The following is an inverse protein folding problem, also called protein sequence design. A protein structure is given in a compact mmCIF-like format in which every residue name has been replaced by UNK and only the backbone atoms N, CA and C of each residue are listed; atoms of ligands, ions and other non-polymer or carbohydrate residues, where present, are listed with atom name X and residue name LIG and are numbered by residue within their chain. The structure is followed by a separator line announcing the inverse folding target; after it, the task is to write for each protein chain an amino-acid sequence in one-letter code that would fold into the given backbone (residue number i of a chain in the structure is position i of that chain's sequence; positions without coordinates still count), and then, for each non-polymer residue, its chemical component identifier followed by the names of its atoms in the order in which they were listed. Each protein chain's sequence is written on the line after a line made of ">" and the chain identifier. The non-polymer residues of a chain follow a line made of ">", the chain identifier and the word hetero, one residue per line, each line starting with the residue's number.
data_IF_450846908727
#
_entry.id   IF_450846908727
#
_cell.length_a   1.000
_cell.length_b   1.000
_cell.length_c   1.000
_cell.angle_alpha   90.00
_cell.angle_beta   90.00
_cell.angle_gamma   90.00
#
_symmetry.space_group_name_H-M   'P 1'
#
loop_
_entity.id
_entity.type
_entity.pdbx_description
1 polymer ?
#
# COMPACT_ATOMS: atom_id res chain seq x y z
N UNK A 1 7.08 -33.22 7.54
CA UNK A 1 6.28 -32.46 8.45
C UNK A 1 4.99 -31.84 7.72
N UNK A 2 4.29 -32.15 8.01
CA UNK A 2 3.13 -31.33 7.87
C UNK A 2 2.36 -30.25 9.38
N UNK A 3 2.73 -28.88 8.69
CA UNK A 3 2.56 -27.79 9.64
C UNK A 3 1.49 -27.32 9.01
N UNK A 4 0.59 -26.76 9.69
CA UNK A 4 -1.02 -25.96 9.83
C UNK A 4 -0.81 -24.93 9.08
N UNK A 5 -1.29 -24.59 8.00
CA UNK A 5 -1.00 -23.19 7.34
C UNK A 5 -1.33 -22.21 7.69
N UNK A 6 -2.79 -22.19 8.74
CA UNK A 6 -3.43 -21.17 9.59
C UNK A 6 -2.56 -20.67 10.50
N UNK A 7 -0.85 -21.30 10.94
CA UNK A 7 -0.28 -20.36 11.70
C UNK A 7 0.49 -19.40 11.25
N UNK A 8 0.76 -19.54 9.64
CA UNK A 8 1.24 -18.90 8.89
C UNK A 8 0.58 -17.59 8.22
N UNK A 9 1.66 -16.32 8.30
CA UNK A 9 1.06 -15.01 7.99
C UNK A 9 1.42 -15.49 6.16
N UNK A 10 0.93 -14.52 5.08
CA UNK A 10 1.45 -14.46 4.14
C UNK A 10 2.40 -13.30 4.02
N UNK A 11 3.27 -13.42 3.72
CA UNK A 11 4.59 -12.57 3.65
C UNK A 11 4.15 -11.15 2.20
N UNK A 12 3.82 -11.58 1.44
CA UNK A 12 2.89 -10.20 0.66
C UNK A 12 1.66 -9.60 1.66
N UNK A 13 0.83 -10.14 2.28
CA UNK A 13 0.04 -9.06 2.93
C UNK A 13 0.64 -8.91 4.09
N UNK A 14 1.94 -9.30 4.91
CA UNK A 14 2.21 -8.86 5.88
C UNK A 14 2.75 -7.62 5.55
N UNK A 15 3.66 -7.40 4.52
CA UNK A 15 4.70 -6.29 3.69
C UNK A 15 3.23 -5.19 3.51
N UNK A 16 2.32 -5.58 3.11
CA UNK A 16 0.68 -4.89 2.78
C UNK A 16 0.77 -3.79 4.20
N UNK A 17 0.52 -4.72 5.11
CA UNK A 17 0.52 -4.05 6.70
C UNK A 17 1.51 -3.47 7.11
N UNK A 18 2.54 -3.49 6.92
CA UNK A 18 3.94 -2.87 6.88
C UNK A 18 3.55 -1.45 6.13
N UNK A 19 3.27 -1.22 4.87
CA UNK A 19 3.49 0.05 4.21
C UNK A 19 1.75 0.63 4.80
N UNK A 20 0.57 -0.18 5.33
CA UNK A 20 -0.20 0.60 6.11
C UNK A 20 0.30 1.49 7.29
N UNK A 21 1.13 0.86 8.28
CA UNK A 21 1.29 1.36 9.25
C UNK A 21 2.22 2.91 8.64
N UNK A 22 2.92 2.88 7.41
CA UNK A 22 3.72 3.95 6.98
C UNK A 22 2.43 5.24 6.80
N UNK A 23 1.37 4.41 5.84
CA UNK A 23 0.28 5.15 5.70
C UNK A 23 -0.18 6.05 7.19
N UNK A 24 -0.41 5.60 7.54
CA UNK A 24 -0.97 5.84 9.14
C UNK A 24 -0.19 7.15 9.58
N UNK A 25 1.14 7.05 9.40
CA UNK A 25 1.95 8.19 10.04
C UNK A 25 1.86 9.56 8.95
N UNK A 26 1.13 9.14 8.18
CA UNK A 26 0.66 10.71 7.24
C UNK A 26 -0.90 11.03 7.86
N UNK A 27 -1.85 10.39 8.86
CA UNK A 27 -3.07 10.33 9.24
C UNK A 27 -2.60 11.14 10.86
N UNK A 28 -1.53 10.83 11.10
CA UNK A 28 -0.96 10.93 12.86
C UNK A 28 -0.91 12.76 12.43
N UNK A 29 -1.76 13.31 13.22
CA UNK A 29 -1.60 14.35 13.87
C UNK A 29 -0.51 15.29 14.87
N UNK A 30 0.07 14.49 15.39
CA UNK A 30 1.00 14.64 16.31
C UNK A 30 2.91 14.74 15.23
N UNK A 31 1.96 14.27 13.51
CA UNK A 31 3.37 14.33 13.09
C UNK A 31 3.16 15.82 12.50
N UNK A 32 3.91 17.07 11.93
CA UNK A 32 3.75 18.25 11.12
C UNK A 32 3.46 18.00 10.00
N UNK A 33 2.45 18.83 9.47
CA UNK A 33 1.97 18.92 8.31
C UNK A 33 2.72 18.52 6.66
N UNK A 34 3.66 18.92 7.08
CA UNK A 34 4.77 18.39 5.75
C UNK A 34 5.42 16.83 6.23
N UNK A 35 5.28 16.73 7.62
CA UNK A 35 6.06 15.13 7.65
C UNK A 35 4.70 14.32 7.32
N UNK A 36 3.42 14.53 7.63
CA UNK A 36 2.63 13.51 7.08
C UNK A 36 2.57 13.51 5.92
N UNK A 37 2.74 14.79 4.60
CA UNK A 37 3.27 14.83 3.56
C UNK A 37 3.43 13.93 2.59
N UNK A 38 4.85 14.23 3.37
CA UNK A 38 6.04 12.61 3.27
C UNK A 38 5.96 11.53 3.39
N UNK A 39 4.69 10.92 4.08
CA UNK A 39 5.34 9.70 4.90
C UNK A 39 3.96 9.52 3.78
N UNK A 40 2.98 10.23 3.13
CA UNK A 40 1.48 9.67 2.48
C UNK A 40 2.87 9.78 0.86
N UNK A 41 3.58 9.98 0.36
CA UNK A 41 4.97 10.06 -0.76
C UNK A 41 5.53 8.79 -0.28
N UNK A 42 6.26 8.41 0.71
CA UNK A 42 6.55 7.28 1.06
C UNK A 42 6.08 6.07 0.71
N UNK A 43 4.80 5.85 1.50
CA UNK A 43 3.61 4.95 1.12
C UNK A 43 3.48 4.60 -0.46
N UNK A 44 3.45 5.59 -1.34
CA UNK A 44 2.50 5.51 -2.49
C UNK A 44 4.54 5.02 -3.53
N UNK A 45 5.62 5.36 -3.09
CA UNK A 45 6.66 4.76 -3.55
C UNK A 45 7.10 3.36 -3.30
N UNK A 46 6.60 3.20 -1.60
CA UNK A 46 6.72 2.15 -1.25
C UNK A 46 5.98 0.61 -2.39
N UNK A 47 4.61 1.54 -2.04
CA UNK A 47 4.06 0.26 -2.83
C UNK A 47 4.48 0.69 -4.52
N UNK A 48 4.96 1.69 -4.99
CA UNK A 48 5.14 0.82 -6.97
C UNK A 48 6.36 0.17 -6.57
N UNK A 49 7.46 0.53 -5.96
CA UNK A 49 8.47 -1.07 -5.71
C UNK A 49 7.81 -2.09 -5.29
N UNK A 50 7.01 -2.52 -4.41
CA UNK A 50 5.70 -3.86 -4.34
C UNK A 50 5.32 -4.20 -5.54
N UNK A 51 4.57 -3.52 -6.09
CA UNK A 51 4.41 -4.11 -7.45
C UNK A 51 5.12 -4.25 -8.43
N UNK A 52 6.03 -3.69 -8.79
CA UNK A 52 7.47 -3.66 -9.78
C UNK A 52 8.25 -5.13 -9.66
N UNK A 53 8.24 -5.28 -8.11
CA UNK A 53 8.98 -6.44 -7.65
C UNK A 53 8.17 -7.79 -7.14
N UNK A 54 6.86 -7.44 -6.46
CA UNK A 54 6.17 -9.04 -6.19
C UNK A 54 5.28 -8.94 -6.48
N UNK A 55 4.93 -8.22 -7.04
CA UNK A 55 3.12 -8.55 -7.82
C UNK A 55 4.01 -9.22 -9.17
N UNK A 56 5.19 -8.42 -9.84
CA UNK A 56 5.72 -9.15 -11.02
C UNK A 56 6.11 -10.52 -10.78
N UNK A 57 6.81 -11.29 -9.86
CA UNK A 57 7.13 -12.46 -9.32
C UNK A 57 5.71 -13.30 -9.44
N UNK A 58 4.80 -12.82 -8.91
CA UNK A 58 3.10 -13.72 -8.52
C UNK A 58 3.19 -13.78 -9.70
N UNK A 59 2.81 -12.63 -11.11
CA UNK A 59 2.23 -12.70 -12.38
C UNK A 59 3.17 -13.91 -12.87
N UNK A 60 4.30 -13.56 -12.78
CA UNK A 60 5.15 -15.22 -13.13
C UNK A 60 5.18 -16.32 -13.02
N UNK A 61 4.65 -16.67 -12.02
CA UNK A 61 4.39 -17.78 -11.70
C UNK A 61 3.04 -18.20 -11.70
N UNK A 62 2.42 -17.68 -11.78
CA UNK A 62 0.74 -18.06 -12.47
C UNK A 62 1.27 -18.29 -13.94
N UNK A 63 1.88 -17.37 -14.87
CA UNK A 63 2.10 -17.44 -16.01
C UNK A 63 2.87 -18.62 -16.50
N UNK A 64 4.23 -19.39 -15.77
CA UNK A 64 4.34 -20.47 -15.76
C UNK A 64 3.86 -21.52 -15.21
N UNK A 65 2.59 -21.70 -14.40
CA UNK A 65 1.79 -22.59 -13.99
C UNK A 65 2.68 -23.04 -12.69
N UNK A 66 3.22 -22.31 -12.16
CA UNK A 66 3.89 -22.50 -10.69
C UNK A 66 2.72 -22.65 -9.76
N UNK A 67 2.88 -24.20 -8.97
CA UNK A 67 1.64 -24.92 -8.12
C UNK A 67 2.68 -24.52 -6.54
N UNK A 68 3.84 -23.20 -6.31
CA UNK A 68 4.25 -23.46 -5.41
C UNK A 68 3.63 -22.63 -3.99
N UNK A 69 3.22 -23.66 -2.99
CA UNK A 69 2.28 -23.15 -2.51
C UNK A 69 3.10 -22.49 -1.32
N UNK A 70 3.23 -21.37 -0.44
CA UNK A 70 4.54 -20.87 0.37
C UNK A 70 3.25 -21.83 1.84
N UNK A 71 4.47 -21.16 3.15
CA UNK A 71 3.48 -21.95 4.63
C UNK A 71 2.22 -21.99 4.72
N UNK A 72 1.70 -20.79 4.26
CA UNK A 72 1.09 -20.11 4.31
C UNK A 72 -0.46 -20.73 3.57
N UNK A 73 -0.42 -21.66 2.53
CA UNK A 73 -1.57 -21.91 1.92
C UNK A 73 -1.99 -21.40 0.61
N UNK A 74 -1.67 -20.34 0.32
CA UNK A 74 -1.97 -19.52 -0.76
C UNK A 74 -1.66 -19.22 -1.92
N UNK A 75 -2.45 -19.72 -3.07
CA UNK A 75 -1.65 -19.81 -4.39
C UNK A 75 -1.64 -18.78 -4.85
N UNK A 76 -0.43 -18.92 -6.17
CA UNK A 76 -0.24 -17.24 -6.92
C UNK A 76 -1.12 -16.65 -6.78
N UNK A 77 -2.37 -17.09 -7.48
CA UNK A 77 -3.94 -16.58 -7.56
C UNK A 77 -4.51 -16.09 -6.48
N UNK A 78 -4.46 -16.88 -5.57
CA UNK A 78 -5.13 -16.24 -4.29
C UNK A 78 -4.42 -15.35 -3.85
N UNK A 79 -3.08 -14.80 -3.37
CA UNK A 79 -2.89 -13.76 -3.10
C UNK A 79 -2.59 -12.67 -3.91
N UNK A 80 -2.51 -13.00 -5.41
CA UNK A 80 -2.96 -11.71 -5.97
C UNK A 80 -4.24 -11.43 -6.01
N UNK A 81 -5.09 -11.46 -5.56
CA UNK A 81 -6.92 -11.45 -5.59
C UNK A 81 -6.93 -11.21 -4.30
N UNK A 82 -6.00 -11.08 -3.19
CA UNK A 82 -5.70 -10.50 -1.58
C UNK A 82 -4.96 -9.34 -2.00
N UNK A 83 -4.34 -9.10 -2.59
CA UNK A 83 -3.12 -8.18 -2.89
C UNK A 83 -4.02 -6.57 -3.49
N UNK A 84 -4.70 -7.37 -4.52
CA UNK A 84 -5.59 -6.71 -5.02
C UNK A 84 -6.79 -5.56 -3.70
N UNK A 85 -7.41 -6.78 -3.26
CA UNK A 85 -8.59 -6.20 -3.04
C UNK A 85 -7.74 -5.30 -1.13
N UNK A 86 -6.78 -5.41 -0.60
CA UNK A 86 -6.43 -5.30 0.14
C UNK A 86 -5.31 -3.59 -0.24
N UNK A 87 -4.77 -3.53 -1.18
CA UNK A 87 -4.04 -2.25 -2.07
C UNK A 87 -5.65 -1.21 -2.29
N UNK A 88 -6.54 -1.69 -2.87
CA UNK A 88 -7.37 -1.29 -3.07
C UNK A 88 -8.11 -0.03 -1.40
N UNK A 89 -8.51 -0.92 -0.62
CA UNK A 89 -8.75 -0.02 1.02
C UNK A 89 -7.43 0.58 0.85
N UNK A 90 -6.24 0.49 0.86
CA UNK A 90 -4.67 1.36 1.10
C UNK A 90 -4.58 2.97 -0.05
N UNK A 91 -5.46 2.25 -0.87
CA UNK A 91 -5.35 3.72 -1.64
C UNK A 91 -6.45 4.47 -1.70
N UNK A 92 -7.72 3.92 -1.29
CA UNK A 92 -9.02 4.67 -0.54
C UNK A 92 -8.06 5.69 0.32
N UNK A 93 -7.47 5.07 1.30
CA UNK A 93 -7.13 5.80 2.58
C UNK A 93 -6.62 6.79 2.15
N UNK A 94 -4.97 6.71 1.51
CA UNK A 94 -4.57 7.42 0.79
C UNK A 94 -4.94 8.57 0.05
N UNK A 95 -5.95 8.08 -0.72
CA UNK A 95 -6.98 9.44 -1.47
C UNK A 95 -7.34 10.39 -0.65
N UNK A 96 -8.05 9.50 0.21
CA UNK A 96 -9.31 10.71 1.11
C UNK A 96 -7.86 11.45 2.55
N UNK A 97 -6.94 10.39 2.72
CA UNK A 97 -5.62 11.75 3.62
C UNK A 97 -5.53 12.81 2.70
N UNK A 98 -4.77 12.56 1.44
CA UNK A 98 -4.76 13.87 1.00
C UNK A 98 -6.18 14.95 0.60
N UNK A 99 -6.62 14.19 -0.19
CA UNK A 99 -7.30 15.36 -0.62
C UNK A 99 -8.64 16.00 0.37
N UNK A 100 -9.24 14.93 1.61
CA UNK A 100 -9.90 15.73 2.71
C UNK A 100 -9.12 16.49 4.12
N UNK A 101 -8.29 15.85 3.88
CA UNK A 101 -7.14 16.35 5.19
C UNK A 101 -5.72 17.08 4.70
N UNK A 102 -4.55 16.51 4.65
CA UNK A 102 -3.63 17.41 3.86
C UNK A 102 -3.92 18.82 3.22
N UNK A 103 -4.78 18.67 1.84
CA UNK A 103 -4.92 19.67 0.91
C UNK A 103 -5.67 21.04 1.94
N UNK A 104 -6.46 20.52 2.24
CA UNK A 104 -6.96 21.72 3.16
C UNK A 104 -6.38 22.41 3.85
N UNK A 105 -5.81 21.47 4.75
CA UNK A 105 -5.13 22.11 6.20
C UNK A 105 -3.89 22.68 5.51
N UNK A 106 -3.08 22.19 4.26
CA UNK A 106 -2.10 23.00 3.61
C UNK A 106 -2.59 24.44 2.85
N UNK A 107 -4.32 24.55 2.35
CA UNK A 107 -4.80 25.75 2.52
C UNK A 107 -4.66 26.67 3.22
N UNK A 108 -5.15 25.93 4.75
CA UNK A 108 -5.31 27.04 5.58
C UNK A 108 -3.66 27.58 6.05
N UNK A 109 -2.40 27.00 5.74
CA UNK A 109 -1.28 27.68 5.96
C UNK A 109 -0.89 28.63 5.06
N UNK A 110 -1.60 29.07 3.72
CA UNK A 110 -1.54 29.59 2.29
C UNK A 110 -0.58 28.96 1.52
N UNK A 111 -0.44 27.52 1.65
CA UNK A 111 -0.04 26.31 0.62
C UNK A 111 -1.02 25.74 -0.40
N UNK A 112 -1.10 26.29 -1.49
CA UNK A 112 -2.34 25.36 -2.36
C UNK A 112 -1.77 24.86 -3.21
N UNK A 113 -2.04 23.98 -4.28
CA UNK A 113 -1.44 23.18 -4.92
C UNK A 113 -3.04 23.68 -6.30
N UNK A 114 -1.59 23.94 -6.86
CA UNK A 114 -3.11 24.10 -8.27
C UNK A 114 -2.55 23.94 -9.85
N UNK A 115 -3.67 23.79 -10.51
CA UNK A 115 -3.17 22.97 -11.94
C UNK A 115 -2.96 23.66 -12.85
N UNK A 116 -2.10 23.76 -13.60
CA UNK A 116 -1.75 24.55 -14.77
C UNK A 116 -2.90 25.37 -15.29
N UNK A 117 -4.11 25.74 -15.54
CA UNK A 117 -4.91 26.36 -15.90
C UNK A 117 -5.43 27.58 -14.75
N UNK A 118 -4.97 26.83 -13.92
CA UNK A 118 -5.08 28.47 -12.24
C UNK A 118 -3.65 28.94 -11.97
N UNK A 119 -2.96 29.32 -12.87
CA UNK A 119 -1.34 29.79 -12.89
C UNK A 119 -1.56 30.88 -13.55
#
# INVERSE_FOLDING_TARGET
>A
MTYDPSLFINRELSWLEFNGRVLHEAFDERNKLLERLKFLAIFSTNLDEFYMVRVAGLRRQVATGARLTPPDGMTPHEQLAAIQDRVGRLVRDARHCLHDLLLPALEEQGIKLVGMNDL
#
